data_IF_020141268934
#
_entry.id   IF_020141268934
#
_cell.length_a   1.000
_cell.length_b   1.000
_cell.length_c   1.000
_cell.angle_alpha   90.00
_cell.angle_beta   90.00
_cell.angle_gamma   90.00
#
_symmetry.space_group_name_H-M   'P 1'
#
loop_
_entity.id
_entity.type
_entity.pdbx_description
1 polymer ?
#
# COMPACT_ATOMS: atom_id res chain seq x y z
N UNK A 1 26.66 -15.34 -7.87
CA UNK A 1 25.84 -14.67 -8.09
C UNK A 1 24.76 -14.30 -8.68
N UNK A 2 23.68 -14.87 -8.13
CA UNK A 2 21.87 -14.95 -8.61
C UNK A 2 21.17 -14.25 -9.64
N UNK A 3 20.94 -14.61 -11.15
CA UNK A 3 20.54 -13.73 -11.48
C UNK A 3 19.29 -12.77 -10.80
N UNK A 4 19.11 -11.65 -10.78
CA UNK A 4 18.31 -10.56 -10.18
C UNK A 4 17.91 -10.11 -11.27
N UNK A 5 16.24 -9.92 -11.56
CA UNK A 5 15.98 -8.77 -12.87
C UNK A 5 16.21 -7.87 -12.26
N UNK A 6 16.74 -6.89 -12.75
CA UNK A 6 17.00 -4.74 -12.48
C UNK A 6 16.04 -4.83 -13.38
N UNK A 7 15.45 -4.93 -14.65
CA UNK A 7 14.65 -4.43 -15.34
C UNK A 7 13.06 -4.71 -15.08
N UNK A 8 12.18 -3.54 -14.61
CA UNK A 8 11.01 -3.85 -15.07
C UNK A 8 9.73 -3.25 -16.28
N UNK A 9 9.50 -4.81 -16.46
CA UNK A 9 8.68 -4.18 -18.14
C UNK A 9 7.37 -4.74 -18.12
N UNK A 10 6.54 -4.17 -17.35
CA UNK A 10 4.99 -4.34 -17.41
C UNK A 10 4.11 -2.75 -17.26
N UNK A 11 4.69 -2.16 -18.65
CA UNK A 11 3.96 -0.50 -17.93
C UNK A 11 2.80 -1.05 -19.25
N UNK A 12 2.64 -2.05 -20.05
CA UNK A 12 1.50 -2.13 -21.06
C UNK A 12 0.29 -2.68 -19.80
N UNK A 13 0.62 -3.60 -18.71
CA UNK A 13 0.04 -4.30 -17.29
C UNK A 13 -0.41 -2.93 -16.60
N UNK A 14 0.71 -2.29 -16.13
CA UNK A 14 -0.10 -1.08 -15.16
C UNK A 14 -0.51 -0.17 -16.01
N UNK A 15 -0.56 0.13 -17.86
CA UNK A 15 -1.88 0.79 -18.29
C UNK A 15 -3.57 0.13 -18.43
N UNK A 16 -3.52 -1.04 -18.83
CA UNK A 16 -4.25 -2.09 -18.27
C UNK A 16 -5.05 -2.03 -17.13
N UNK A 17 -4.67 -1.85 -15.79
CA UNK A 17 -4.86 -2.28 -14.42
C UNK A 17 -5.37 -0.67 -14.13
N UNK A 18 -4.25 0.59 -14.64
CA UNK A 18 -5.09 1.79 -14.62
C UNK A 18 -6.48 2.19 -14.98
N UNK A 19 -7.09 1.91 -16.41
CA UNK A 19 -7.90 1.75 -16.78
C UNK A 19 -9.43 1.19 -16.61
N UNK A 20 -8.71 -0.37 -15.79
CA UNK A 20 -9.86 -1.18 -15.12
C UNK A 20 -10.44 -0.33 -13.73
N UNK A 21 -8.89 0.37 -13.32
CA UNK A 21 -9.33 1.12 -11.94
C UNK A 21 -10.15 2.57 -11.70
N UNK A 22 -10.13 2.74 -12.90
CA UNK A 22 -10.73 4.40 -13.21
C UNK A 22 -12.21 4.21 -14.07
N UNK A 23 -12.52 2.63 -14.76
CA UNK A 23 -13.92 2.42 -14.86
C UNK A 23 -14.38 2.13 -13.70
N UNK A 24 -13.81 1.55 -12.70
CA UNK A 24 -14.28 0.89 -11.32
C UNK A 24 -14.97 2.09 -10.49
N UNK A 25 -13.80 3.18 -10.83
CA UNK A 25 -13.57 4.61 -9.95
C UNK A 25 -14.84 5.23 -10.11
N UNK A 26 -15.82 5.11 -11.16
CA UNK A 26 -16.89 5.95 -11.89
C UNK A 26 -18.13 5.07 -11.15
N UNK A 27 -18.06 4.05 -10.62
CA UNK A 27 -19.21 3.38 -9.84
C UNK A 27 -18.89 3.40 -8.06
N UNK A 28 -17.67 4.32 -7.57
CA UNK A 28 -17.83 4.31 -6.24
C UNK A 28 -17.34 5.77 -5.94
N UNK A 29 -17.45 6.68 -6.13
CA UNK A 29 -17.45 8.45 -6.26
C UNK A 29 -16.62 8.79 -4.97
N UNK A 30 -17.31 8.15 -4.02
CA UNK A 30 -16.99 8.94 -2.90
C UNK A 30 -16.09 7.82 -1.68
N UNK A 31 -16.19 6.56 -2.46
CA UNK A 31 -15.34 5.28 -1.57
C UNK A 31 -14.56 4.48 -2.16
N UNK A 32 -13.66 3.56 -1.89
CA UNK A 32 -12.73 2.65 -2.53
C UNK A 32 -13.59 1.30 -3.06
N UNK A 33 -13.23 1.65 -4.10
CA UNK A 33 -14.00 0.19 -4.82
C UNK A 33 -13.20 -1.09 -4.10
N UNK A 34 -13.47 -1.38 -2.74
CA UNK A 34 -12.99 -2.66 -2.02
C UNK A 34 -13.22 -3.86 -2.84
N UNK A 35 -13.89 -3.80 -3.28
CA UNK A 35 -14.36 -5.63 -3.56
C UNK A 35 -13.37 -6.23 -5.23
N UNK A 36 -13.22 -4.50 -5.59
CA UNK A 36 -12.14 -4.90 -7.11
C UNK A 36 -11.25 -4.95 -6.41
N UNK A 37 -10.63 -4.36 -5.58
CA UNK A 37 -9.22 -4.65 -5.06
C UNK A 37 -8.49 -5.86 -4.35
N UNK A 38 -9.78 -6.13 -3.73
CA UNK A 38 -9.22 -7.61 -3.47
C UNK A 38 -9.78 -8.77 -3.91
N UNK A 39 -10.60 -8.68 -4.90
CA UNK A 39 -10.51 -9.76 -6.09
C UNK A 39 -9.22 -9.09 -6.99
N UNK A 40 -8.66 -8.62 -7.58
CA UNK A 40 -7.29 -8.17 -8.37
C UNK A 40 -6.05 -8.50 -7.62
N UNK A 41 -5.79 -8.45 -6.31
CA UNK A 41 -4.69 -8.77 -5.21
C UNK A 41 -4.91 -10.14 -4.84
N UNK A 42 -6.50 -11.11 -4.99
CA UNK A 42 -6.46 -12.02 -5.08
C UNK A 42 -5.96 -13.09 -6.31
N UNK A 43 -6.57 -12.44 -7.57
CA UNK A 43 -5.66 -12.53 -8.74
C UNK A 43 -4.08 -12.73 -8.76
N UNK A 44 -4.00 -11.85 -7.86
CA UNK A 44 -2.52 -11.58 -8.31
C UNK A 44 -1.62 -12.71 -7.48
N UNK A 45 -2.28 -13.73 -6.80
CA UNK A 45 -1.82 -14.95 -5.35
C UNK A 45 -1.22 -14.16 -4.23
N UNK A 46 -2.15 -12.76 -3.68
CA UNK A 46 -1.45 -12.21 -2.90
C UNK A 46 -2.37 -12.69 -1.52
N UNK A 47 -2.18 -13.12 -0.62
CA UNK A 47 -2.77 -13.13 1.03
C UNK A 47 -3.23 -11.80 1.20
N UNK A 48 -4.88 -12.03 0.63
CA UNK A 48 -5.46 -11.16 0.52
C UNK A 48 -6.73 -10.16 1.39
N UNK A 49 -6.80 -9.33 2.40
CA UNK A 49 -7.23 -9.00 3.66
C UNK A 49 -8.11 -7.81 3.30
N UNK A 50 -9.09 -7.36 4.03
CA UNK A 50 -9.59 -6.17 4.37
C UNK A 50 -9.14 -5.48 5.91
N UNK A 51 -9.40 -4.37 6.51
CA UNK A 51 -9.27 -4.04 7.35
C UNK A 51 -9.95 -2.48 7.82
N UNK A 52 -11.15 -2.81 8.77
CA UNK A 52 -12.23 -1.61 9.10
C UNK A 52 -11.52 -1.13 10.50
N UNK A 53 -11.18 0.46 10.15
CA UNK A 53 -11.19 1.17 11.40
C UNK A 53 -12.29 2.60 11.83
N UNK A 54 -12.43 2.92 13.04
CA UNK A 54 -13.61 3.99 13.35
C UNK A 54 -12.39 5.03 14.03
N UNK A 55 -13.02 6.59 13.45
CA UNK A 55 -12.22 7.76 14.03
C UNK A 55 -13.30 8.08 15.00
N UNK A 56 -13.41 7.88 16.27
CA UNK A 56 -14.42 8.78 17.16
C UNK A 56 -13.96 10.27 17.33
N UNK A 57 -14.75 11.24 16.76
CA UNK A 57 -14.14 12.54 16.14
C UNK A 57 -14.27 13.41 17.61
N UNK A 58 -12.92 14.22 18.12
CA UNK A 58 -13.09 14.42 19.99
C UNK A 58 -13.97 15.70 20.01
N UNK A 59 -14.11 16.73 18.73
CA UNK A 59 -14.57 17.93 18.87
C UNK A 59 -16.35 17.48 18.54
N UNK A 60 -16.73 16.85 17.96
CA UNK A 60 -18.06 16.68 17.60
C UNK A 60 -18.65 15.38 18.36
N UNK A 61 -19.86 16.39 18.60
CA UNK A 61 -20.89 15.33 19.52
C UNK A 61 -20.92 13.91 19.51
N UNK A 62 -20.43 12.74 19.84
CA UNK A 62 -20.46 11.47 19.37
C UNK A 62 -20.07 11.21 17.71
N UNK A 63 -19.64 12.29 16.97
CA UNK A 63 -19.27 11.93 15.69
C UNK A 63 -18.64 11.30 15.36
N UNK A 64 -18.97 9.73 14.46
CA UNK A 64 -17.82 8.99 14.46
C UNK A 64 -17.73 8.92 12.77
N UNK A 65 -16.57 8.57 11.92
CA UNK A 65 -15.78 8.65 10.65
C UNK A 65 -15.25 6.64 11.01
N UNK A 66 -15.97 6.03 9.57
CA UNK A 66 -15.71 4.96 9.24
C UNK A 66 -14.61 4.94 7.70
N UNK A 67 -13.56 3.99 8.19
CA UNK A 67 -12.97 4.03 7.07
C UNK A 67 -12.46 2.50 6.84
N UNK A 68 -11.90 1.55 5.34
CA UNK A 68 -11.56 0.77 5.38
C UNK A 68 -10.50 0.71 4.41
N UNK A 69 -9.01 -0.24 5.15
CA UNK A 69 -7.96 -0.77 4.05
C UNK A 69 -8.17 -1.44 3.14
N UNK A 70 -7.38 -2.00 2.51
CA UNK A 70 -6.90 -3.33 2.10
C UNK A 70 -5.50 -3.94 1.12
N UNK A 71 -5.78 -4.42 1.94
CA UNK A 71 -3.74 -5.35 1.50
C UNK A 71 -3.77 -6.79 1.34
N UNK A 72 -2.68 -6.40 0.39
CA UNK A 72 -1.72 -8.38 0.35
C UNK A 72 -0.61 -8.43 0.17
N UNK A 73 0.11 -9.63 0.74
CA UNK A 73 0.71 -9.87 1.25
C UNK A 73 1.55 -11.04 0.48
N UNK A 74 2.61 -10.83 -0.11
CA UNK A 74 3.17 -11.38 -0.93
C UNK A 74 4.13 -12.40 -0.05
N UNK A 75 4.31 -13.45 0.15
CA UNK A 75 5.40 -14.47 1.26
C UNK A 75 6.29 -14.62 0.45
N UNK A 76 7.50 -14.43 1.22
CA UNK A 76 9.17 -14.66 0.84
C UNK A 76 9.26 -16.28 1.00
N UNK A 77 9.56 -16.73 -0.54
CA UNK A 77 8.83 -17.74 -0.53
C UNK A 77 10.60 -18.90 0.26
N UNK A 78 11.69 -17.95 0.25
CA UNK A 78 12.85 -18.49 0.79
C UNK A 78 13.01 -17.97 2.44
N UNK A 79 11.96 -17.18 3.20
CA UNK A 79 12.79 -17.04 4.31
C UNK A 79 11.30 -17.31 5.45
N UNK A 80 11.49 -17.05 6.50
CA UNK A 80 10.54 -17.58 7.72
C UNK A 80 9.25 -16.36 7.98
N UNK A 81 9.41 -15.54 6.90
CA UNK A 81 8.16 -14.64 6.58
C UNK A 81 8.40 -13.63 8.37
N UNK A 82 9.60 -13.83 9.04
CA UNK A 82 9.93 -12.88 9.58
C UNK A 82 9.73 -11.41 9.79
N UNK A 83 10.47 -11.06 8.43
CA UNK A 83 10.75 -9.28 8.20
C UNK A 83 9.54 -9.15 7.46
N UNK A 84 9.39 -7.68 6.77
CA UNK A 84 8.48 -7.15 5.90
C UNK A 84 8.99 -6.11 5.17
N UNK A 85 8.68 -5.64 3.96
CA UNK A 85 8.73 -4.40 3.47
C UNK A 85 6.97 -3.77 3.00
N UNK A 86 6.87 -2.76 3.19
CA UNK A 86 5.33 -2.22 2.75
C UNK A 86 5.41 -1.52 2.00
N UNK A 87 4.75 -1.38 0.81
CA UNK A 87 4.33 -0.72 0.10
C UNK A 87 3.01 -0.26 -0.21
N UNK A 88 3.12 1.28 0.20
CA UNK A 88 1.84 2.05 0.37
C UNK A 88 1.20 2.56 -0.82
N UNK A 89 -0.05 3.21 -1.35
CA UNK A 89 -0.87 3.63 -1.92
C UNK A 89 -2.13 4.07 -1.01
N UNK A 90 -2.30 5.29 -0.86
CA UNK A 90 -3.67 6.55 -0.41
C UNK A 90 -4.81 5.96 -1.96
N UNK A 91 -5.57 5.72 -1.51
CA UNK A 91 -6.84 5.46 -2.54
C UNK A 91 -7.33 7.20 -2.36
N UNK A 92 -8.03 7.71 -3.80
CA UNK A 92 -8.50 9.09 -3.58
C UNK A 92 -9.79 8.95 -4.42
N UNK A 93 -10.83 8.88 -3.79
CA UNK A 93 -11.89 8.81 -4.63
C UNK A 93 -11.98 9.69 -5.77
N UNK A 94 -12.91 10.11 -7.27
CA UNK A 94 -12.84 11.01 -7.94
C UNK A 94 -13.44 12.11 -7.14
N UNK A 95 -14.14 12.08 -6.27
CA UNK A 95 -14.39 13.19 -5.48
C UNK A 95 -13.96 13.89 -4.54
N UNK A 96 -12.68 13.95 -4.74
CA UNK A 96 -11.50 13.77 -3.51
C UNK A 96 -10.89 15.27 -4.17
N UNK A 97 -10.92 16.00 -3.74
CA UNK A 97 -9.82 17.49 -3.85
C UNK A 97 -8.94 17.50 -4.24
N UNK A 98 -8.08 16.73 -3.56
CA UNK A 98 -6.45 16.01 -3.95
C UNK A 98 -6.36 15.57 -5.03
N UNK A 99 -5.12 15.66 -5.97
CA UNK A 99 -4.88 14.94 -7.32
C UNK A 99 -4.88 13.50 -7.01
N UNK A 100 -5.44 12.50 -8.26
CA UNK A 100 -5.62 11.14 -8.51
C UNK A 100 -4.07 10.24 -7.80
N UNK A 101 -4.24 9.43 -7.27
CA UNK A 101 -3.17 8.34 -6.72
C UNK A 101 -3.05 6.81 -7.46
N UNK A 102 -4.48 7.10 -8.93
CA UNK A 102 -4.57 5.76 -9.41
C UNK A 102 -3.33 5.06 -10.08
N UNK A 103 -2.36 6.25 -10.76
CA UNK A 103 -1.36 5.71 -11.22
C UNK A 103 -0.31 4.86 -10.60
N UNK A 104 -0.23 5.17 -9.27
CA UNK A 104 0.19 4.87 -8.47
C UNK A 104 0.08 3.84 -7.83
N UNK A 105 -1.10 3.56 -7.89
CA UNK A 105 -2.11 2.10 -7.32
C UNK A 105 -2.22 0.97 -8.47
N UNK A 106 -2.01 1.46 -9.79
CA UNK A 106 -1.66 0.78 -11.02
C UNK A 106 -0.60 -0.09 -11.08
N UNK A 107 0.70 0.65 -10.93
CA UNK A 107 1.75 0.57 -10.54
C UNK A 107 2.27 -0.32 -9.15
N UNK A 108 1.52 -0.08 -8.39
CA UNK A 108 1.69 -0.99 -7.12
C UNK A 108 1.32 -2.45 -7.43
N UNK A 109 -0.15 -2.17 -8.17
CA UNK A 109 -0.48 -3.79 -8.67
C UNK A 109 0.64 -4.68 -10.18
N UNK A 110 1.02 -3.84 -10.78
CA UNK A 110 1.76 -4.28 -11.44
C UNK A 110 3.32 -4.96 -11.13
N UNK A 111 3.88 -4.23 -9.70
CA UNK A 111 4.70 -4.99 -9.09
C UNK A 111 4.52 -5.66 -9.05
N UNK A 112 3.60 -6.08 -7.97
CA UNK A 112 2.92 -6.94 -7.13
C UNK A 112 2.82 -8.10 -8.12
N UNK A 113 2.51 -8.14 -9.35
CA UNK A 113 2.77 -9.42 -10.60
C UNK A 113 4.01 -9.56 -11.09
N UNK A 114 4.42 -8.21 -11.15
CA UNK A 114 6.15 -8.74 -10.96
C UNK A 114 6.84 -9.50 -9.95
N UNK A 115 6.67 -9.03 -9.23
CA UNK A 115 6.90 -9.86 -7.58
C UNK A 115 6.72 -10.73 -7.63
N UNK A 116 5.65 -11.45 -7.78
CA UNK A 116 5.24 -12.89 -7.48
C UNK A 116 5.93 -14.02 -8.58
N UNK A 117 6.52 -13.26 -9.67
CA UNK A 117 7.07 -14.08 -10.47
C UNK A 117 8.95 -14.22 -10.10
N UNK A 118 9.45 -13.91 -8.69
CA UNK A 118 10.72 -13.93 -8.42
C UNK A 118 10.70 -14.50 -7.30
N UNK A 119 12.15 -15.32 -7.72
CA UNK A 119 11.91 -16.66 -6.32
C UNK A 119 13.26 -16.91 -5.44
N UNK A 120 13.10 -14.59 -4.94
CA UNK A 120 14.79 -14.35 -4.45
C UNK A 120 14.41 -13.60 -3.23
N UNK A 121 13.18 -13.17 -3.47
CA UNK A 121 12.56 -12.79 -2.04
C UNK A 121 12.93 -13.10 -0.69
N UNK A 122 13.59 -12.39 0.22
CA UNK A 122 14.05 -12.83 1.76
C UNK A 122 12.92 -12.33 2.65
N UNK A 123 12.16 -11.20 2.10
CA UNK A 123 11.48 -10.76 3.62
C UNK A 123 10.12 -10.59 2.69
N UNK A 124 8.84 -10.89 3.51
CA UNK A 124 7.35 -10.49 2.53
C UNK A 124 7.13 -9.21 2.65
N UNK A 125 5.77 -9.06 1.16
CA UNK A 125 6.28 -7.63 0.75
C UNK A 125 4.53 -7.23 0.73
N UNK A 126 4.23 -6.36 1.47
CA UNK A 126 2.72 -5.87 1.87
C UNK A 126 2.56 -4.61 1.22
N UNK A 127 1.39 -4.96 0.44
CA UNK A 127 1.01 -3.93 -0.44
C UNK A 127 0.19 -3.59 0.06
N UNK A 128 -0.36 -2.46 0.76
CA UNK A 128 -1.30 -2.15 1.51
C UNK A 128 -2.18 -0.58 0.68
N UNK A 129 -3.22 -0.15 0.16
CA UNK A 129 -4.21 0.42 -0.03
C UNK A 129 -5.23 1.36 1.10
N UNK A 130 -4.51 2.45 1.40
CA UNK A 130 -5.83 2.62 2.56
C UNK A 130 -6.78 4.01 1.90
N UNK A 131 -7.82 3.80 2.97
CA UNK A 131 -8.56 4.98 2.43
C UNK A 131 -8.20 5.78 3.76
N UNK A 132 -8.86 7.25 3.39
CA UNK A 132 -8.31 8.57 4.35
C UNK A 132 -6.59 8.41 4.51
N UNK A 133 -6.11 8.46 3.53
CA UNK A 133 -4.98 8.45 3.55
C UNK A 133 -4.04 8.63 4.71
N UNK A 134 -3.53 9.28 5.50
CA UNK A 134 -2.78 9.25 6.70
C UNK A 134 -3.56 8.35 7.51
N UNK A 135 -4.23 8.70 7.95
CA UNK A 135 -5.61 8.06 9.34
C UNK A 135 -5.67 6.17 8.56
N UNK A 136 -5.73 6.05 7.65
CA UNK A 136 -5.62 4.59 7.43
C UNK A 136 -4.65 4.07 7.68
N UNK A 137 -3.77 4.63 7.03
CA UNK A 137 -2.30 4.22 7.08
C UNK A 137 -2.09 4.34 8.81
N UNK A 138 -2.17 4.70 9.54
CA UNK A 138 -2.17 4.92 11.57
C UNK A 138 -2.93 4.25 11.75
N UNK A 139 -4.51 4.13 11.60
CA UNK A 139 -5.18 2.78 11.63
C UNK A 139 -4.77 1.32 11.74
N UNK A 140 -4.08 1.09 10.20
CA UNK A 140 -3.32 -0.15 9.75
C UNK A 140 -1.99 -0.12 10.69
N UNK A 141 -0.88 0.46 11.30
CA UNK A 141 -0.22 0.53 11.69
C UNK A 141 -0.20 0.22 13.40
N UNK A 142 -1.37 1.08 13.76
CA UNK A 142 -1.56 0.59 15.27
C UNK A 142 -2.01 -0.77 15.36
N UNK A 143 -3.16 -1.05 14.40
CA UNK A 143 -3.40 -2.32 14.18
C UNK A 143 -2.45 -3.57 14.12
N UNK A 144 -1.43 -2.75 13.70
CA UNK A 144 -0.35 -4.04 13.01
C UNK A 144 0.76 -4.56 14.13
N UNK A 145 0.72 -3.31 14.79
CA UNK A 145 1.52 -3.28 16.13
C UNK A 145 1.05 -3.46 17.48
N UNK A 146 -0.62 -3.90 17.42
CA UNK A 146 -1.60 -4.03 18.88
C UNK A 146 -0.98 -3.00 19.95
N UNK A 147 -1.72 -1.86 19.17
CA UNK A 147 -0.90 -0.72 19.97
C UNK A 147 -2.02 -0.37 20.81
N UNK A 148 -2.25 -0.30 22.40
CA UNK A 148 -3.31 -0.25 23.55
C UNK A 148 -4.31 1.12 21.97
N UNK A 149 -5.56 0.91 22.34
CA UNK A 149 -6.50 1.87 21.88
C UNK A 149 -6.46 3.20 23.19
N UNK A 150 -6.51 3.68 22.14
CA UNK A 150 -6.68 5.15 23.09
C UNK A 150 -8.04 5.67 23.05
N UNK A 151 -8.84 5.37 22.48
CA UNK A 151 -10.45 5.88 22.35
C UNK A 151 -10.44 6.70 21.10
N UNK A 152 -9.62 7.32 20.62
CA UNK A 152 -9.98 8.51 19.49
C UNK A 152 -9.55 7.62 17.90
N UNK A 153 -9.30 6.46 18.38
CA UNK A 153 -8.94 5.98 16.97
C UNK A 153 -9.30 4.36 17.90
N UNK A 154 -10.30 3.85 17.27
CA UNK A 154 -10.55 2.49 16.81
C UNK A 154 -9.99 1.66 15.80
N UNK A 155 -8.29 1.02 15.80
CA UNK A 155 -7.51 0.85 14.94
C UNK A 155 -8.18 -0.42 14.57
N UNK A 156 -8.93 -1.32 14.77
CA UNK A 156 -9.85 -2.56 14.99
C UNK A 156 -8.64 -3.82 14.74
N UNK A 157 -8.64 -4.76 14.26
CA UNK A 157 -7.68 -6.38 14.19
C UNK A 157 -7.52 -6.34 12.62
N UNK A 158 -6.47 -6.58 12.68
CA UNK A 158 -5.71 -7.41 11.29
C UNK A 158 -6.29 -8.83 11.03
N UNK A 159 -6.73 -9.43 10.03
CA UNK A 159 -6.70 -10.94 9.93
C UNK A 159 -5.78 -11.34 9.58
N UNK A 160 -4.78 -10.42 8.83
CA UNK A 160 -3.37 -11.88 8.69
C UNK A 160 -2.08 -10.50 8.77
N UNK A 161 -0.98 -10.95 9.04
CA UNK A 161 -0.43 -10.05 9.16
C UNK A 161 1.62 -10.87 8.56
N UNK A 162 2.24 -9.65 8.29
CA UNK A 162 3.64 -9.70 7.99
C UNK A 162 4.68 -10.35 9.24
N UNK A 163 5.81 -10.48 8.74
CA UNK A 163 6.91 -10.04 10.00
C UNK A 163 7.39 -8.72 10.25
N UNK A 164 8.27 -8.49 10.96
CA UNK A 164 8.63 -7.01 11.41
C UNK A 164 8.89 -6.19 10.19
N UNK A 165 8.33 -4.86 10.24
CA UNK A 165 8.31 -4.37 8.97
C UNK A 165 10.17 -3.34 9.11
N UNK A 166 10.56 -3.12 8.09
CA UNK A 166 12.02 -2.96 8.09
C UNK A 166 12.39 -1.92 7.36
N UNK A 167 11.21 -1.05 6.36
CA UNK A 167 10.85 -0.12 5.26
C UNK A 167 9.84 -0.12 4.95
N UNK A 168 9.55 0.94 4.36
CA UNK A 168 8.40 1.41 3.82
C UNK A 168 7.91 1.78 2.12
N UNK A 169 7.63 2.17 1.39
CA UNK A 169 7.57 2.90 0.13
C UNK A 169 6.07 3.45 0.14
N UNK A 170 5.96 4.77 0.00
CA UNK A 170 4.93 5.39 -0.27
C UNK A 170 5.12 5.91 -1.91
N UNK A 171 3.85 5.34 -2.49
CA UNK A 171 3.71 5.81 -4.31
C UNK A 171 2.62 6.88 -3.89
N UNK A 172 2.85 7.92 -4.39
CA UNK A 172 2.59 8.93 -4.81
C UNK A 172 2.49 9.21 -5.84
N UNK A 173 1.86 9.12 -7.09
CA UNK A 173 2.07 9.36 -8.59
C UNK A 173 0.28 9.48 -9.00
N UNK A 174 0.68 10.74 -9.82
CA UNK A 174 -0.43 11.58 -10.30
C UNK A 174 -0.41 11.74 -11.53
N UNK A 175 -0.03 10.86 -12.11
CA UNK A 175 0.41 10.67 -14.13
C UNK A 175 0.57 9.56 -14.41
N UNK A 176 0.13 8.82 -15.41
CA UNK A 176 0.73 7.73 -16.27
C UNK A 176 2.07 7.95 -16.71
N UNK A 177 2.74 9.13 -17.63
CA UNK A 177 3.83 9.31 -17.81
C UNK A 177 4.28 10.04 -16.60
N UNK A 178 5.60 9.59 -16.25
CA UNK A 178 6.25 10.66 -15.24
C UNK A 178 7.49 10.87 -15.79
N UNK A 179 7.76 12.26 -16.14
CA UNK A 179 8.66 13.12 -16.22
C UNK A 179 10.39 13.17 -15.58
N UNK A 180 9.62 13.20 -14.19
CA UNK A 180 10.70 13.20 -13.16
C UNK A 180 9.77 12.38 -12.04
N UNK A 181 10.84 11.88 -10.89
CA UNK A 181 10.38 11.10 -9.96
C UNK A 181 10.67 12.60 -8.69
N UNK A 182 10.51 12.52 -7.60
CA UNK A 182 10.83 12.99 -6.42
C UNK A 182 11.09 12.00 -4.95
N UNK A 183 12.26 11.82 -4.69
CA UNK A 183 12.41 10.77 -3.70
C UNK A 183 12.84 11.62 -2.50
N UNK A 184 11.76 11.62 -1.60
CA UNK A 184 11.70 11.60 -0.37
C UNK A 184 12.15 10.28 0.50
N UNK A 185 13.10 10.75 1.72
CA UNK A 185 13.61 10.09 2.40
C UNK A 185 13.14 10.64 3.47
N UNK A 186 12.61 9.45 4.52
CA UNK A 186 12.02 9.83 6.13
C UNK A 186 12.77 8.68 7.12
N UNK A 187 13.01 8.99 7.89
CA UNK A 187 13.62 7.96 8.67
C UNK A 187 13.43 8.63 10.27
N UNK A 188 13.75 8.02 11.29
CA UNK A 188 13.18 7.95 12.82
C UNK A 188 14.41 9.37 13.30
N UNK A 189 13.71 10.59 13.98
CA UNK A 189 14.62 11.17 14.31
C UNK A 189 15.95 11.80 13.49
N UNK A 190 15.85 12.23 12.39
CA UNK A 190 16.55 12.24 11.50
C UNK A 190 17.37 11.39 11.32
N UNK A 191 17.09 10.25 11.44
CA UNK A 191 18.30 9.00 10.71
C UNK A 191 17.45 9.11 9.25
N UNK A 192 19.25 8.76 8.46
CA UNK A 192 18.55 8.50 7.25
C UNK A 192 18.21 6.83 7.47
N UNK A 193 17.17 6.57 6.30
CA UNK A 193 16.64 5.19 6.21
C UNK A 193 17.63 4.57 5.20
N UNK A 194 17.75 3.30 5.66
CA UNK A 194 19.05 2.02 5.13
C UNK A 194 19.26 2.22 3.81
N UNK A 195 20.73 3.27 4.08
CA UNK A 195 21.60 3.67 2.79
C UNK A 195 21.51 2.73 1.60
N UNK A 196 21.67 1.53 1.24
CA UNK A 196 21.22 0.47 0.75
C UNK A 196 19.76 0.67 -0.40
N UNK A 197 18.74 1.14 0.42
CA UNK A 197 17.70 1.40 -0.31
C UNK A 197 17.71 2.69 -1.08
N UNK A 198 18.90 3.74 -0.93
CA UNK A 198 18.42 5.40 -1.45
C UNK A 198 19.57 4.95 -2.20
N UNK A 199 20.52 3.98 -2.39
CA UNK A 199 21.79 4.17 -3.15
C UNK A 199 21.11 3.19 -4.54
N UNK A 200 19.77 2.55 -4.28
CA UNK A 200 19.49 1.97 -5.42
C UNK A 200 18.13 3.28 -6.33
N UNK A 201 18.47 4.04 -5.79
CA UNK A 201 17.07 4.85 -6.50
C UNK A 201 17.95 5.38 -7.22
N UNK A 202 19.67 6.43 -7.19
CA UNK A 202 20.59 7.12 -7.83
C UNK A 202 21.33 6.40 -8.57
N UNK A 203 20.70 5.09 -9.27
CA UNK A 203 21.70 4.42 -10.00
C UNK A 203 21.37 4.97 -11.44
#
# INVERSE_FOLDING_TARGET
PGLVKGEFDLDGEAKVMLGELELEAQRFQESMPVSWLTAKMTRLSLDTYTHNFTLNYPLGKGTKFTGKNVYGILRAPRSASTEAVVVTVPYRPPTSVHPTTAPGLALMLALAQFFRRQKYWAKDIIFLVTEHEQLGVQAWLEAYHDTPPTGVLEHGSLLGRGGAIQAALNLELHASRVGYIDVKLSGLNGQLPNLDLVNLVHR
#
